data_IF_197902104053
#
_entry.id   IF_197902104053
#
_cell.length_a   1.000
_cell.length_b   1.000
_cell.length_c   1.000
_cell.angle_alpha   90.00
_cell.angle_beta   90.00
_cell.angle_gamma   90.00
#
_symmetry.space_group_name_H-M   'P 1'
#
loop_
_entity.id
_entity.type
_entity.pdbx_description
1 polymer ?
#
# COMPACT_ATOMS: atom_id res chain seq x y z
N UNK A 1 -3.58 -36.77 -9.06
CA UNK A 1 -4.65 -35.74 -9.55
C UNK A 1 -3.71 -34.32 -9.97
N UNK A 2 -3.70 -34.93 -11.07
CA UNK A 2 -3.29 -33.32 -11.83
C UNK A 2 -4.82 -32.40 -12.38
N UNK A 3 -4.34 -30.65 -12.42
CA UNK A 3 -5.34 -30.38 -11.98
C UNK A 3 -5.56 -29.51 -14.00
N UNK A 4 -6.83 -29.74 -14.47
CA UNK A 4 -7.42 -29.48 -15.58
C UNK A 4 -6.63 -28.49 -16.18
N UNK A 5 -6.60 -28.18 -17.40
CA UNK A 5 -5.66 -27.31 -18.17
C UNK A 5 -6.45 -25.64 -17.62
N UNK A 6 -7.58 -25.51 -17.68
CA UNK A 6 -8.47 -24.58 -17.35
C UNK A 6 -8.34 -23.93 -15.67
N UNK A 7 -8.05 -24.76 -14.73
CA UNK A 7 -7.66 -24.85 -13.36
C UNK A 7 -5.80 -24.48 -13.57
N UNK A 8 -5.63 -24.97 -14.35
CA UNK A 8 -3.74 -24.39 -14.31
C UNK A 8 -3.56 -22.88 -14.81
N UNK A 9 -4.48 -22.40 -16.16
CA UNK A 9 -4.52 -21.21 -16.29
C UNK A 9 -4.92 -19.83 -14.97
N UNK A 10 -5.94 -20.75 -14.69
CA UNK A 10 -6.79 -19.67 -13.29
C UNK A 10 -6.20 -19.68 -12.01
N UNK A 11 -4.80 -20.48 -11.51
CA UNK A 11 -4.16 -20.76 -10.87
C UNK A 11 -2.49 -19.54 -11.08
N UNK A 12 -2.31 -19.51 -12.58
CA UNK A 12 -1.39 -18.78 -13.17
C UNK A 12 -1.68 -17.27 -12.99
N UNK A 13 -3.18 -16.97 -12.98
CA UNK A 13 -3.59 -15.97 -13.30
C UNK A 13 -3.54 -15.23 -11.63
N UNK A 14 -4.32 -15.95 -10.66
CA UNK A 14 -3.93 -15.66 -9.12
C UNK A 14 -2.84 -15.78 -8.39
N UNK A 15 -1.83 -15.80 -8.72
CA UNK A 15 0.03 -15.87 -8.62
C UNK A 15 0.09 -14.44 -9.41
N UNK A 16 -0.03 -14.83 -10.34
CA UNK A 16 0.39 -13.46 -11.30
C UNK A 16 0.04 -11.90 -10.67
N UNK A 17 -1.26 -12.11 -10.73
CA UNK A 17 -2.13 -10.39 -10.23
C UNK A 17 -1.33 -10.19 -8.47
N UNK A 18 -1.26 -11.44 -7.53
CA UNK A 18 -1.04 -11.14 -5.97
C UNK A 18 0.29 -10.69 -6.30
N UNK A 19 1.29 -10.68 -7.32
CA UNK A 19 3.06 -9.91 -7.23
C UNK A 19 3.14 -8.76 -7.75
N UNK A 20 2.04 -8.60 -8.57
CA UNK A 20 1.89 -7.17 -9.51
C UNK A 20 1.51 -5.66 -8.12
N UNK A 21 0.31 -6.83 -7.40
CA UNK A 21 -0.32 -5.53 -5.73
C UNK A 21 1.09 -5.40 -4.76
N UNK A 22 2.33 -6.02 -4.70
CA UNK A 22 3.30 -6.24 -4.03
C UNK A 22 3.97 -4.89 -3.99
N UNK A 23 4.70 -4.88 -5.20
CA UNK A 23 5.67 -3.72 -5.48
C UNK A 23 5.27 -1.90 -5.24
N UNK A 24 3.64 -2.07 -4.66
CA UNK A 24 3.43 -0.75 -4.88
C UNK A 24 3.63 0.07 -3.66
N UNK A 25 4.44 0.86 -3.16
CA UNK A 25 4.68 1.52 -1.86
C UNK A 25 3.19 2.18 -1.49
N UNK A 26 3.13 2.47 0.08
CA UNK A 26 1.85 3.33 0.41
C UNK A 26 1.98 4.31 0.67
N UNK A 27 1.43 5.58 0.39
CA UNK A 27 0.81 6.34 0.30
C UNK A 27 0.35 6.84 1.98
N UNK A 28 1.13 7.61 2.52
CA UNK A 28 0.90 7.89 4.05
C UNK A 28 0.38 9.24 4.25
N UNK A 29 -0.17 9.28 4.80
CA UNK A 29 -0.82 11.70 5.16
C UNK A 29 -0.24 11.18 6.59
N UNK A 30 0.81 12.17 6.62
CA UNK A 30 1.19 12.65 7.97
C UNK A 30 0.10 13.21 8.42
N UNK A 31 0.52 12.77 10.23
CA UNK A 31 -0.70 13.19 10.95
C UNK A 31 -2.05 12.69 10.87
N UNK A 32 -2.55 11.75 10.19
CA UNK A 32 -3.40 11.35 9.59
C UNK A 32 -4.64 12.24 9.41
N UNK A 33 -5.61 12.73 10.06
CA UNK A 33 -6.69 13.03 9.77
C UNK A 33 -6.52 14.91 10.30
N UNK A 34 -5.78 14.77 11.38
CA UNK A 34 -4.96 16.11 11.66
C UNK A 34 -4.03 16.73 10.59
N UNK A 35 -3.86 16.14 9.54
CA UNK A 35 -2.90 15.99 8.42
C UNK A 35 -1.64 16.41 9.02
N UNK A 36 -0.32 17.39 8.28
CA UNK A 36 0.78 17.98 8.77
C UNK A 36 0.42 19.44 9.37
N UNK A 37 -0.13 19.48 10.77
CA UNK A 37 -0.48 20.47 11.51
C UNK A 37 0.88 21.11 12.91
N UNK A 38 0.29 21.88 12.99
CA UNK A 38 1.39 22.51 14.36
C UNK A 38 0.74 22.06 15.65
N UNK A 39 1.34 21.72 16.47
CA UNK A 39 0.88 21.02 17.94
C UNK A 39 0.40 19.35 17.99
N UNK A 40 0.79 19.05 16.74
CA UNK A 40 0.65 17.02 17.00
C UNK A 40 2.14 16.13 17.36
N UNK A 41 1.81 15.63 18.15
CA UNK A 41 3.00 14.52 18.69
C UNK A 41 3.27 13.69 17.53
N UNK A 42 4.16 14.21 16.65
CA UNK A 42 4.88 13.51 15.69
C UNK A 42 5.57 12.06 16.26
N UNK A 43 6.04 12.21 16.90
CA UNK A 43 7.03 10.68 17.80
C UNK A 43 5.76 9.46 17.27
N UNK A 44 4.72 10.39 18.81
CA UNK A 44 3.66 9.83 18.89
C UNK A 44 2.80 8.89 17.32
N UNK A 45 2.34 9.73 16.65
CA UNK A 45 1.81 9.37 15.18
C UNK A 45 3.12 7.96 14.81
N UNK A 46 4.50 8.83 14.57
CA UNK A 46 5.13 7.71 13.69
C UNK A 46 5.38 6.24 14.50
N UNK A 47 5.21 6.91 16.02
CA UNK A 47 5.16 5.37 16.84
C UNK A 47 4.24 4.34 16.36
N UNK A 48 2.76 4.73 16.17
CA UNK A 48 1.50 4.61 15.81
C UNK A 48 1.54 4.08 14.09
N UNK A 49 2.36 4.50 13.38
CA UNK A 49 2.46 4.18 11.75
C UNK A 49 3.43 3.26 11.17
N UNK A 50 4.35 2.85 12.39
CA UNK A 50 5.64 2.02 12.09
C UNK A 50 5.08 0.32 11.85
N UNK A 51 5.90 -0.26 10.86
CA UNK A 51 6.86 -0.39 10.42
C UNK A 51 6.79 0.35 9.08
N UNK A 52 7.73 1.74 8.60
CA UNK A 52 7.92 1.93 7.41
C UNK A 52 8.67 1.19 6.50
N UNK A 53 8.08 1.17 5.47
CA UNK A 53 8.72 0.06 4.08
C UNK A 53 9.42 1.27 3.21
N UNK A 54 10.55 0.51 2.61
CA UNK A 54 11.01 1.05 1.15
C UNK A 54 9.97 1.39 0.05
N UNK A 55 10.02 2.37 -0.28
CA UNK A 55 8.33 2.92 -1.38
C UNK A 55 7.50 3.59 -0.38
N UNK A 56 7.17 3.06 0.67
CA UNK A 56 6.44 4.11 1.79
C UNK A 56 6.68 5.81 0.88
N UNK A 57 5.45 6.69 0.67
CA UNK A 57 5.94 7.81 0.63
C UNK A 57 4.91 8.87 1.39
N UNK A 58 5.46 9.52 2.12
CA UNK A 58 4.91 10.30 3.49
C UNK A 58 4.36 11.59 2.76
N UNK A 59 3.38 12.18 3.02
CA UNK A 59 2.79 13.23 2.02
C UNK A 59 1.43 13.63 3.14
N UNK A 60 1.97 15.50 2.80
CA UNK A 60 0.88 16.41 3.34
C UNK A 60 -0.67 16.25 3.11
N UNK A 61 -1.11 15.34 2.21
CA UNK A 61 -2.45 14.92 1.43
C UNK A 61 -2.64 13.84 1.29
N UNK A 62 -3.46 13.09 1.02
CA UNK A 62 -4.18 11.50 0.49
C UNK A 62 -4.21 11.45 -1.33
N UNK A 63 -2.55 11.52 -1.35
CA UNK A 63 -2.24 11.39 -3.09
C UNK A 63 -3.24 10.32 -3.50
N UNK A 64 -4.59 10.76 -3.95
CA UNK A 64 -4.95 9.63 -4.96
C UNK A 64 -4.58 9.30 -6.10
N UNK A 65 -3.28 8.42 -5.91
CA UNK A 65 -2.93 7.78 -7.02
C UNK A 65 -4.06 6.62 -7.58
N UNK A 66 -4.85 7.24 -7.93
CA UNK A 66 -5.87 7.10 -9.34
C UNK A 66 -5.19 6.71 -10.60
N UNK A 67 -4.82 5.35 -10.58
CA UNK A 67 -4.08 4.60 -12.00
C UNK A 67 -5.79 4.59 -12.75
N UNK A 68 -5.74 5.24 -13.66
CA UNK A 68 -6.97 4.86 -14.64
C UNK A 68 -6.15 3.61 -15.23
N UNK A 69 -7.12 2.61 -14.79
CA UNK A 69 -6.81 1.40 -15.51
C UNK A 69 -8.61 1.18 -16.08
#
# INVERSE_FOLDING_TARGET
>A
MGFGPATQGFIVLLLGTSVVAVCTGRAIVVGGSENLELGLDYPVWAHQNRPFYINDTLGKYQLHIGGQI
#
